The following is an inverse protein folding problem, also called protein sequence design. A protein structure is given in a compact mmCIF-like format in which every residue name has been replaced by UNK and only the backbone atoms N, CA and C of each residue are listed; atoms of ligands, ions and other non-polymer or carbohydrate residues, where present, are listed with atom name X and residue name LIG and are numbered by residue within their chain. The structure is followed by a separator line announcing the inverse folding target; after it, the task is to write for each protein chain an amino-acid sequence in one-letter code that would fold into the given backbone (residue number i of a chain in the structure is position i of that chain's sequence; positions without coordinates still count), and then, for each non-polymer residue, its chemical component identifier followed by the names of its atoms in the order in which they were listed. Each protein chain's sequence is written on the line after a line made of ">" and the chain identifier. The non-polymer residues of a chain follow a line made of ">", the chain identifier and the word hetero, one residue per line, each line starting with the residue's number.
data_IF_731107130959
#
_entry.id   IF_731107130959
#
_cell.length_a   1.000
_cell.length_b   1.000
_cell.length_c   1.000
_cell.angle_alpha   90.00
_cell.angle_beta   90.00
_cell.angle_gamma   90.00
#
_symmetry.space_group_name_H-M   'P 1'
#
loop_
_entity.id
_entity.type
_entity.pdbx_description
1 polymer ?
#
# COMPACT_ATOMS: atom_id res chain seq x y z
N UNK A 1 6.74 16.43 -12.43
CA UNK A 1 6.12 16.33 -11.47
C UNK A 1 6.01 14.90 -11.46
N UNK A 2 5.36 13.95 -12.86
CA UNK A 2 4.89 12.61 -12.61
C UNK A 2 5.38 11.45 -12.57
N UNK A 3 6.67 11.70 -13.19
CA UNK A 3 8.30 10.37 -13.27
C UNK A 3 8.62 10.19 -11.83
N UNK A 4 8.38 11.20 -10.85
CA UNK A 4 9.14 10.73 -9.23
C UNK A 4 8.34 10.01 -8.72
N UNK A 5 6.94 10.26 -8.72
CA UNK A 5 5.58 9.16 -8.54
C UNK A 5 5.79 8.13 -9.13
N UNK A 6 5.65 8.03 -10.24
CA UNK A 6 5.56 6.23 -10.77
C UNK A 6 6.72 5.49 -10.31
N UNK A 7 7.90 6.35 -10.10
CA UNK A 7 9.00 5.61 -10.18
C UNK A 7 8.73 4.91 -8.59
N UNK A 8 8.09 5.33 -7.57
CA UNK A 8 8.65 5.44 -6.00
C UNK A 8 7.19 4.03 -6.14
N UNK A 9 6.25 4.48 -6.68
CA UNK A 9 5.46 3.17 -7.43
C UNK A 9 5.88 1.83 -7.67
N UNK A 10 6.65 2.01 -8.70
CA UNK A 10 7.65 0.53 -9.28
C UNK A 10 8.88 0.37 -8.14
N UNK A 11 9.34 1.08 -6.97
CA UNK A 11 10.34 0.73 -5.95
C UNK A 11 9.16 -0.11 -5.21
N UNK A 12 8.20 0.50 -4.76
CA UNK A 12 7.72 -0.29 -3.65
C UNK A 12 7.23 -1.71 -4.11
N UNK A 13 6.50 -1.69 -5.27
CA UNK A 13 6.33 -3.03 -6.07
C UNK A 13 7.29 -3.89 -5.71
N UNK A 14 8.74 -3.45 -6.04
CA UNK A 14 9.69 -4.09 -6.23
C UNK A 14 10.74 -4.73 -5.11
N UNK A 15 10.14 -3.85 -3.90
CA UNK A 15 10.90 -4.63 -2.56
C UNK A 15 10.35 -5.56 -2.24
N UNK A 16 11.64 -6.74 -1.59
CA UNK A 16 10.93 -8.14 -1.01
C UNK A 16 10.17 -8.07 -0.42
N UNK A 17 10.40 -7.48 0.95
CA UNK A 17 9.63 -6.82 2.14
C UNK A 17 9.16 -5.18 2.26
N UNK A 18 7.85 -4.74 1.69
CA UNK A 18 6.68 -4.04 2.40
C UNK A 18 6.07 -4.04 3.26
N UNK A 19 6.46 -2.73 4.14
CA UNK A 19 5.77 -2.46 5.55
C UNK A 19 4.72 -1.19 5.66
N UNK A 20 3.36 -1.52 5.75
CA UNK A 20 2.48 -0.51 6.11
C UNK A 20 2.45 -0.47 6.94
N UNK A 21 2.94 0.94 7.85
CA UNK A 21 3.05 1.05 9.19
C UNK A 21 1.50 2.16 9.59
N UNK A 22 1.11 1.74 10.66
CA UNK A 22 -0.18 2.97 11.17
C UNK A 22 -1.60 2.58 10.05
N UNK A 23 -1.93 1.48 9.69
CA UNK A 23 -2.90 1.17 8.49
C UNK A 23 -3.92 1.45 8.94
N UNK A 24 -4.82 2.29 8.16
CA UNK A 24 -6.17 2.37 8.39
C UNK A 24 -6.19 3.65 9.52
N UNK A 25 -5.73 4.57 10.24
CA UNK A 25 -5.89 5.92 10.80
C UNK A 25 -6.32 6.72 9.90
N UNK A 26 -6.01 7.18 8.77
CA UNK A 26 -5.86 8.05 7.68
C UNK A 26 -6.72 7.65 6.37
N UNK A 27 -7.63 8.17 6.10
CA UNK A 27 -8.50 7.77 4.89
C UNK A 27 -7.64 8.33 3.72
N UNK A 28 -7.55 7.15 2.90
CA UNK A 28 -6.36 7.27 1.30
C UNK A 28 -7.74 8.14 0.72
N UNK A 29 -7.20 9.09 -0.28
CA UNK A 29 -7.84 9.74 -1.42
C UNK A 29 -8.01 8.23 -2.09
N UNK A 30 -9.00 8.54 -2.78
CA UNK A 30 -9.92 7.52 -3.93
C UNK A 30 -8.53 7.38 -4.94
N UNK A 31 -7.51 8.33 -5.26
CA UNK A 31 -5.90 8.22 -6.15
C UNK A 31 -5.13 6.84 -5.38
N UNK A 32 -4.75 7.66 -4.08
CA UNK A 32 -3.68 7.26 -3.04
C UNK A 32 -4.49 5.81 -2.71
N UNK A 33 -5.66 4.74 -2.94
CA UNK A 33 -6.15 3.81 -3.26
C UNK A 33 -6.27 3.19 -3.85
N UNK A 34 -6.51 3.93 -5.26
CA UNK A 34 -5.98 3.21 -6.32
C UNK A 34 -4.41 2.83 -7.13
N UNK A 35 -3.96 3.68 -6.64
CA UNK A 35 -2.43 3.65 -7.03
C UNK A 35 -1.72 2.54 -5.81
N UNK A 36 -1.93 2.06 -4.31
CA UNK A 36 -1.69 1.50 -3.32
C UNK A 36 -2.44 0.12 -4.00
N UNK A 37 -3.73 0.02 -4.22
CA UNK A 37 -4.29 -1.40 -4.81
C UNK A 37 -3.21 -1.82 -5.68
N UNK A 38 -2.53 -1.21 -7.17
CA UNK A 38 -2.09 -1.48 -8.09
C UNK A 38 -0.62 -2.41 -7.25
N UNK A 39 0.04 -1.61 -6.38
CA UNK A 39 0.74 -1.96 -5.75
C UNK A 39 1.01 -3.23 -5.32
N UNK A 40 -0.33 -3.55 -4.56
CA UNK A 40 -0.18 -4.26 -4.04
C UNK A 40 -0.30 -6.18 -4.73
N UNK A 41 -1.51 -5.48 -6.11
CA UNK A 41 -1.69 -6.77 -6.87
C UNK A 41 -0.24 -7.45 -7.83
N UNK A 42 0.81 -6.21 -8.31
CA UNK A 42 2.02 -6.53 -8.41
C UNK A 42 2.77 -7.29 -7.58
N UNK A 43 2.43 -7.11 -6.22
CA UNK A 43 3.19 -7.76 -5.28
C UNK A 43 2.56 -9.27 -4.60
N UNK A 44 0.95 -9.34 -4.84
CA UNK A 44 0.21 -10.83 -4.77
C UNK A 44 1.03 -12.00 -5.04
N UNK A 45 1.09 -13.05 -4.21
CA UNK A 45 1.85 -13.95 -4.84
C UNK A 45 3.15 -14.11 -5.13
N UNK A 46 3.62 -12.93 -4.93
CA UNK A 46 5.19 -12.76 -5.49
C UNK A 46 6.14 -12.40 -4.53
N UNK A 47 5.79 -11.02 -3.85
CA UNK A 47 6.58 -10.67 -2.28
C UNK A 47 5.61 -10.87 -1.19
N UNK A 48 6.44 -10.17 0.08
CA UNK A 48 5.56 -10.24 0.95
C UNK A 48 5.35 -8.76 1.81
N UNK A 49 4.13 -8.39 2.26
CA UNK A 49 3.58 -7.15 2.42
C UNK A 49 3.37 -7.51 3.90
N UNK A 50 3.28 -6.66 4.90
CA UNK A 50 3.28 -6.26 6.52
C UNK A 50 2.72 -5.08 6.47
N UNK A 51 0.93 -5.01 7.15
CA UNK A 51 0.78 -3.87 7.44
C UNK A 51 0.60 -3.85 9.50
N UNK A 52 0.89 -3.06 9.66
CA UNK A 52 0.79 -2.94 11.02
C UNK A 52 -0.76 -1.65 11.17
N UNK A 53 -1.25 -2.20 12.12
CA UNK A 53 -2.51 -1.22 12.70
C UNK A 53 -2.92 -1.25 13.92
N UNK A 54 -3.59 0.20 14.61
CA UNK A 54 -4.13 -0.05 15.46
C UNK A 54 -5.86 -0.17 15.66
N UNK A 55 -6.16 -0.38 14.55
CA UNK A 55 -7.80 -0.96 14.31
C UNK A 55 -7.99 -2.18 14.14
N UNK A 56 -8.96 -2.70 15.14
CA UNK A 56 -9.49 -3.98 14.43
C UNK A 56 -9.47 -4.23 13.18
N UNK A 57 -9.72 -5.44 12.35
CA UNK A 57 -9.55 -5.79 11.58
C UNK A 57 -10.90 -5.24 10.56
N UNK A 58 -11.89 -5.67 11.02
CA UNK A 58 -13.54 -5.40 11.38
C UNK A 58 -13.63 -3.74 10.64
N UNK A 59 -12.71 -2.95 11.02
CA UNK A 59 -12.75 -1.50 10.64
C UNK A 59 -11.61 -1.00 9.50
N UNK A 60 -11.26 -2.03 8.72
CA UNK A 60 -10.33 -1.41 7.56
C UNK A 60 -11.07 -1.46 6.59
N UNK A 61 -12.34 -1.60 6.02
CA UNK A 61 -13.07 -1.17 5.03
C UNK A 61 -14.09 -0.72 4.92
N UNK A 62 -14.28 0.49 5.99
CA UNK A 62 -15.00 1.21 6.33
C UNK A 62 -15.60 1.93 5.59
#
# INVERSE_FOLDING_TARGET
>A
GDGQYSKLLTSLAKVDVLILDDWGLMKLSAENRRDLLEVLEDRHGRRSTIATSQLPIEEWHG
#
